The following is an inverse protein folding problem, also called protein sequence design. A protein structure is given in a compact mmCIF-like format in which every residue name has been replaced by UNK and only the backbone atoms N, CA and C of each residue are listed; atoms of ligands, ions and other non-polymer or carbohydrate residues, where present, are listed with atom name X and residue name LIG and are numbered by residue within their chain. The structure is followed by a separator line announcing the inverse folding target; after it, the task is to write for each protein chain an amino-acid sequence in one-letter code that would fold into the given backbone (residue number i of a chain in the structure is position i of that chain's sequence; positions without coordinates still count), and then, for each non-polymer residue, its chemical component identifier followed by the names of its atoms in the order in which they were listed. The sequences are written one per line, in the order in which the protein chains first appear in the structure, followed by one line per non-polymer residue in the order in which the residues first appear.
data_IF_000432309965
#
_entry.id   IF_000432309965
#
_cell.length_a   1.000
_cell.length_b   1.000
_cell.length_c   1.000
_cell.angle_alpha   90.00
_cell.angle_beta   90.00
_cell.angle_gamma   90.00
#
_symmetry.space_group_name_H-M   'P 1'
#
loop_
_entity.id
_entity.type
_entity.pdbx_description
1 polymer ?
#
# COMPACT_ATOMS: atom_id res chain seq x y z
N UNK A 1 -6.44 70.29 -17.15
CA UNK A 1 -6.98 69.30 -17.70
C UNK A 1 -6.11 68.15 -18.21
N UNK A 2 -5.92 67.01 -17.83
CA UNK A 2 -4.83 65.74 -17.97
C UNK A 2 -5.56 65.09 -18.88
N UNK A 3 -4.91 64.96 -20.73
CA UNK A 3 -5.35 64.51 -21.51
C UNK A 3 -5.06 63.01 -21.22
N UNK A 4 -5.71 62.11 -20.98
CA UNK A 4 -6.02 60.67 -21.36
C UNK A 4 -5.31 60.06 -21.96
N UNK A 5 -4.01 59.78 -22.27
CA UNK A 5 -3.67 59.35 -23.77
C UNK A 5 -4.20 58.11 -24.24
N UNK A 6 -5.05 57.47 -25.28
CA UNK A 6 -5.66 56.51 -25.63
C UNK A 6 -4.40 55.44 -25.24
N UNK A 7 -3.50 55.66 -25.56
CA UNK A 7 -2.32 54.68 -25.77
C UNK A 7 -1.99 53.94 -23.75
N UNK A 8 -2.53 54.60 -23.07
CA UNK A 8 -2.01 54.13 -21.71
C UNK A 8 -3.30 53.56 -21.35
N UNK A 9 -4.43 53.42 -21.66
CA UNK A 9 -5.79 52.96 -21.78
C UNK A 9 -5.60 51.51 -22.38
N UNK A 10 -5.05 51.32 -23.77
CA UNK A 10 -4.40 50.46 -24.19
C UNK A 10 -3.48 49.46 -23.31
N UNK A 11 -2.91 50.35 -22.91
CA UNK A 11 -1.73 49.54 -22.32
C UNK A 11 -2.38 48.63 -20.89
N UNK A 12 -3.32 49.57 -20.38
CA UNK A 12 -3.66 49.47 -18.76
C UNK A 12 -4.81 47.53 -19.37
N UNK A 13 -5.60 48.15 -20.36
CA UNK A 13 -6.49 46.56 -20.54
C UNK A 13 -5.43 45.85 -21.23
N UNK A 14 -4.73 45.80 -22.08
CA UNK A 14 -3.55 44.56 -22.57
C UNK A 14 -3.37 43.86 -21.07
N UNK A 15 -2.79 44.56 -20.28
CA UNK A 15 -1.88 44.33 -18.79
C UNK A 15 -3.10 43.57 -18.18
N UNK A 16 -4.28 44.29 -17.74
CA UNK A 16 -5.70 43.22 -17.44
C UNK A 16 -6.15 42.48 -18.17
N UNK A 17 -5.89 41.87 -18.97
CA UNK A 17 -6.41 40.68 -19.83
C UNK A 17 -5.07 39.61 -19.70
N UNK A 18 -3.71 40.18 -19.76
CA UNK A 18 -2.91 39.36 -19.37
C UNK A 18 -2.82 38.31 -17.89
N UNK A 19 -3.19 39.72 -17.01
CA UNK A 19 -3.24 39.44 -15.56
C UNK A 19 -4.54 38.46 -15.33
N UNK A 20 -5.71 38.46 -16.11
CA UNK A 20 -6.47 37.39 -16.08
C UNK A 20 -6.32 35.98 -16.68
N UNK A 21 -5.52 36.60 -17.65
CA UNK A 21 -5.19 35.18 -18.42
C UNK A 21 -4.39 34.20 -17.50
N UNK A 22 -3.27 35.14 -16.91
CA UNK A 22 -2.15 34.62 -16.27
C UNK A 22 -2.66 33.84 -15.10
N UNK A 23 -4.08 34.31 -14.37
CA UNK A 23 -4.78 33.83 -13.33
C UNK A 23 -5.80 32.75 -13.38
N UNK A 24 -6.40 33.02 -14.54
CA UNK A 24 -7.16 31.96 -15.19
C UNK A 24 -6.25 30.18 -15.31
N UNK A 25 -4.98 30.69 -15.82
CA UNK A 25 -4.05 29.63 -16.37
C UNK A 25 -3.63 29.06 -15.01
N UNK A 26 -2.92 29.89 -13.89
CA UNK A 26 -2.97 29.02 -12.42
C UNK A 26 -3.90 28.24 -11.83
N UNK A 27 -5.11 28.90 -11.98
CA UNK A 27 -6.16 27.90 -11.33
C UNK A 27 -6.59 26.70 -11.62
N UNK A 28 -6.22 26.52 -13.54
CA UNK A 28 -6.71 25.33 -14.37
C UNK A 28 -5.47 24.62 -13.97
N UNK A 29 -4.46 25.12 -13.56
CA UNK A 29 -3.07 24.09 -13.06
C UNK A 29 -3.68 23.57 -12.05
N UNK A 30 -3.57 24.27 -10.87
CA UNK A 30 -3.93 24.27 -9.76
C UNK A 30 -5.03 22.69 -9.15
N UNK A 31 -6.14 23.09 -10.08
CA UNK A 31 -7.05 21.89 -10.45
C UNK A 31 -6.39 20.38 -10.99
N UNK A 32 -5.90 20.42 -11.79
CA UNK A 32 -5.17 19.71 -12.76
C UNK A 32 -4.00 18.95 -12.00
N UNK A 33 -3.31 19.72 -11.55
CA UNK A 33 -2.75 19.15 -9.92
C UNK A 33 -3.09 18.39 -9.24
N UNK A 34 -4.56 18.87 -8.48
CA UNK A 34 -5.32 18.02 -7.77
C UNK A 34 -6.12 16.72 -7.78
N UNK A 35 -6.32 16.59 -9.38
CA UNK A 35 -6.89 15.55 -10.13
C UNK A 35 -6.11 14.74 -10.47
N UNK A 36 -4.69 14.67 -10.83
CA UNK A 36 -3.31 14.23 -11.30
C UNK A 36 -3.29 13.31 -9.84
N UNK A 37 -3.25 14.21 -8.26
CA UNK A 37 -2.65 13.74 -6.90
C UNK A 37 -3.80 12.78 -6.59
N UNK A 38 -5.18 13.16 -6.60
CA UNK A 38 -6.80 12.07 -6.22
C UNK A 38 -6.27 10.58 -7.39
N UNK A 39 -6.01 11.11 -8.40
CA UNK A 39 -6.04 10.09 -9.34
C UNK A 39 -4.77 8.92 -8.89
N UNK A 40 -3.17 9.58 -8.67
CA UNK A 40 -2.24 8.87 -8.23
C UNK A 40 -2.34 8.43 -6.32
N UNK A 41 -3.03 8.94 -6.07
CA UNK A 41 -3.98 7.95 -4.80
C UNK A 41 -4.83 6.46 -4.79
N UNK A 42 -5.40 7.52 -5.86
CA UNK A 42 -6.54 6.08 -6.19
C UNK A 42 -6.09 4.78 -6.70
N UNK A 43 -5.08 5.22 -7.69
CA UNK A 43 -4.29 3.78 -8.15
C UNK A 43 -3.21 3.63 -7.42
N UNK A 44 -2.76 4.33 -6.31
CA UNK A 44 -1.16 4.06 -5.91
C UNK A 44 -0.18 4.19 -7.30
N UNK A 45 0.41 5.64 -7.10
CA UNK A 45 1.26 5.74 -8.58
C UNK A 45 2.34 5.42 -8.03
N UNK A 46 3.32 4.26 -9.04
CA UNK A 46 4.79 3.71 -8.17
C UNK A 46 5.64 4.60 -9.34
N UNK A 47 7.01 5.44 -9.05
CA UNK A 47 7.63 5.24 -9.81
C UNK A 47 8.96 4.78 -9.86
N UNK A 48 9.40 3.83 -10.44
CA UNK A 48 10.34 2.79 -11.04
C UNK A 48 11.59 3.39 -10.76
N UNK A 49 12.86 3.60 -10.46
CA UNK A 49 13.93 3.98 -10.14
C UNK A 49 15.06 2.76 -10.76
N UNK A 50 15.22 1.91 -10.08
CA UNK A 50 16.09 0.71 -10.04
C UNK A 50 15.05 -0.72 -10.21
N UNK A 51 14.78 -1.33 -11.59
CA UNK A 51 14.41 -2.26 -11.82
C UNK A 51 14.43 -3.43 -11.21
N UNK A 52 15.68 -4.01 -10.46
CA UNK A 52 16.04 -4.46 -9.25
C UNK A 52 15.28 -4.69 -8.26
N UNK A 53 14.71 -3.57 -7.85
CA UNK A 53 13.81 -3.22 -6.54
C UNK A 53 12.21 -3.71 -6.59
N UNK A 54 12.01 -4.32 -5.40
CA UNK A 54 10.36 -4.46 -5.53
C UNK A 54 9.89 -3.07 -4.76
N UNK A 55 8.81 -1.99 -5.36
CA UNK A 55 8.16 -1.35 -5.18
C UNK A 55 6.82 -1.70 -4.35
N UNK A 56 6.68 -0.74 -3.75
CA UNK A 56 4.90 -1.02 -2.67
C UNK A 56 4.43 0.08 -2.80
N UNK A 57 3.33 0.50 -2.84
CA UNK A 57 2.81 1.97 -2.60
C UNK A 57 1.10 1.14 -2.39
N UNK A 58 0.83 2.24 -1.13
CA UNK A 58 -0.70 1.98 -0.65
C UNK A 58 -1.81 2.83 -1.89
N UNK A 59 -2.67 2.21 -1.60
CA UNK A 59 -3.90 2.68 -2.94
C UNK A 59 -4.54 2.80 -1.45
N UNK A 60 -4.94 4.62 -1.49
CA UNK A 60 -5.93 5.73 -0.75
C UNK A 60 -7.20 4.31 -0.85
N UNK A 61 -7.79 4.36 0.43
CA UNK A 61 -8.88 3.37 0.41
C UNK A 61 -9.71 4.40 0.22
N UNK A 62 -10.67 4.36 -0.46
CA UNK A 62 -12.17 4.86 -0.58
C UNK A 62 -12.81 4.42 0.75
N UNK A 63 -13.66 5.43 0.94
CA UNK A 63 -13.90 5.31 3.15
C UNK A 63 -14.90 3.90 2.75
N UNK A 64 -14.98 2.96 2.40
CA UNK A 64 -15.59 1.84 2.03
C UNK A 64 -14.59 0.48 1.45
N UNK A 65 -14.01 0.10 1.02
CA UNK A 65 -13.24 -0.58 0.76
C UNK A 65 -12.25 -1.22 1.33
N UNK A 66 -11.74 -2.29 1.04
CA UNK A 66 -10.48 -3.35 1.20
C UNK A 66 -9.64 -2.35 1.28
N UNK A 67 -8.46 -2.40 2.40
CA UNK A 67 -7.22 -1.93 2.01
C UNK A 67 -6.80 -2.71 0.89
N UNK A 68 -5.71 -2.01 0.07
CA UNK A 68 -4.86 -2.07 -0.98
C UNK A 68 -3.55 -1.54 -1.23
N UNK A 69 -2.59 -2.44 -1.71
CA UNK A 69 -1.36 -2.05 -2.28
C UNK A 69 -1.34 -2.36 -3.91
N UNK A 70 -0.41 -1.32 -4.40
CA UNK A 70 0.37 -1.85 -5.43
C UNK A 70 1.82 -1.99 -5.32
N UNK A 71 1.91 -3.30 -6.04
CA UNK A 71 3.42 -3.61 -6.05
C UNK A 71 3.74 -3.81 -7.13
N UNK A 72 5.13 -3.12 -7.82
CA UNK A 72 5.96 -3.32 -8.87
C UNK A 72 6.73 -4.43 -8.30
N UNK A 73 7.16 -5.71 -8.84
CA UNK A 73 7.92 -6.47 -8.27
C UNK A 73 8.94 -7.19 -9.60
N UNK A 74 10.43 -6.98 -9.50
CA UNK A 74 11.51 -7.07 -10.83
C UNK A 74 11.04 -9.23 -10.95
N UNK A 75 11.52 -8.83 -12.53
CA UNK A 75 11.24 -10.11 -13.60
C UNK A 75 11.83 -11.35 -12.74
N UNK A 76 11.05 -12.78 -12.41
CA UNK A 76 11.56 -13.49 -11.82
C UNK A 76 11.84 -14.15 -10.09
N UNK A 77 11.44 -12.41 -9.71
CA UNK A 77 11.21 -12.79 -8.17
C UNK A 77 10.01 -13.63 -7.81
N UNK A 78 10.03 -14.49 -6.77
CA UNK A 78 8.77 -15.11 -6.12
C UNK A 78 9.19 -14.58 -4.72
N UNK A 79 7.18 -14.71 -4.48
CA UNK A 79 6.98 -14.35 -2.95
C UNK A 79 6.44 -15.06 -2.46
N UNK A 80 6.30 -15.32 -1.23
CA UNK A 80 5.73 -15.99 -0.13
C UNK A 80 4.92 -15.01 0.60
N UNK A 81 2.88 -15.57 0.28
CA UNK A 81 2.65 -15.31 1.50
C UNK A 81 1.97 -15.78 2.53
N UNK A 82 2.63 -15.09 3.76
CA UNK A 82 2.11 -15.44 4.68
C UNK A 82 1.14 -14.57 6.05
N UNK A 83 0.97 -15.32 6.53
CA UNK A 83 -0.53 -15.16 7.49
C UNK A 83 -0.12 -15.88 8.73
N UNK A 84 -0.05 -14.77 10.02
CA UNK A 84 0.35 -15.48 11.37
C UNK A 84 -1.01 -15.01 11.87
N UNK A 85 -1.63 -15.65 13.43
CA UNK A 85 -2.94 -15.44 13.90
C UNK A 85 -2.85 -15.49 14.92
N UNK A 86 -0.90 -15.31 16.00
CA UNK A 86 -0.51 -15.46 17.22
C UNK A 86 -0.79 -14.40 17.92
N UNK A 87 -0.15 -14.53 19.63
CA UNK A 87 0.20 -13.29 20.45
C UNK A 87 1.63 -13.05 19.76
N UNK A 88 1.59 -11.36 19.83
CA UNK A 88 2.49 -10.29 19.60
C UNK A 88 2.86 -9.22 20.27
N UNK A 89 4.11 -8.84 20.26
CA UNK A 89 4.43 -7.43 21.01
C UNK A 89 4.20 -5.96 20.03
N UNK A 90 4.32 -4.90 20.05
CA UNK A 90 4.24 -3.99 18.61
C UNK A 90 5.70 -3.62 18.02
N UNK A 91 6.88 -4.69 19.37
CA UNK A 91 8.36 -4.16 18.88
C UNK A 91 8.61 -5.67 18.17
N UNK A 92 7.74 -6.36 17.84
CA UNK A 92 8.11 -8.43 17.06
C UNK A 92 8.32 -7.80 15.97
N UNK A 93 9.54 -8.20 15.39
CA UNK A 93 9.77 -8.32 13.85
C UNK A 93 8.56 -9.27 13.25
N UNK A 94 8.14 -8.49 12.07
CA UNK A 94 6.73 -10.08 11.75
C UNK A 94 7.38 -10.69 10.88
N UNK A 95 8.64 -10.79 10.64
CA UNK A 95 9.11 -12.42 9.80
C UNK A 95 9.71 -13.53 10.93
N UNK A 96 9.38 -12.83 11.94
CA UNK A 96 10.24 -13.83 13.29
C UNK A 96 8.89 -14.74 13.58
N UNK A 97 7.59 -14.65 12.80
CA UNK A 97 6.23 -14.72 13.80
C UNK A 97 5.95 -16.17 12.86
N UNK A 98 5.71 -17.28 13.95
CA UNK A 98 4.99 -18.59 12.94
C UNK A 98 3.91 -18.33 12.30
N UNK A 99 4.55 -18.45 10.54
CA UNK A 99 2.96 -18.65 9.95
C UNK A 99 2.05 -19.65 10.61
N UNK A 100 0.74 -19.12 10.42
CA UNK A 100 -0.68 -20.28 10.72
C UNK A 100 -0.68 -20.73 9.67
N UNK A 101 -0.39 -20.08 7.81
CA UNK A 101 -0.64 -20.16 6.49
C UNK A 101 0.75 -19.49 5.72
N UNK A 102 0.51 -20.30 4.73
CA UNK A 102 1.78 -19.96 3.72
C UNK A 102 1.23 -19.96 2.42
N UNK A 103 1.26 -19.61 1.23
CA UNK A 103 1.37 -19.45 0.29
C UNK A 103 1.81 -19.11 -0.66
N UNK A 104 2.57 -19.73 -1.72
CA UNK A 104 3.45 -19.38 -2.74
C UNK A 104 3.05 -18.63 -3.95
N UNK A 105 3.26 -17.23 -3.89
CA UNK A 105 2.53 -16.41 -5.28
C UNK A 105 3.84 -16.89 -6.48
N UNK A 106 3.16 -17.02 -7.15
CA UNK A 106 4.22 -17.86 -8.79
C UNK A 106 5.01 -16.38 -8.98
N UNK A 107 5.97 -16.95 -10.14
CA UNK A 107 6.76 -15.66 -10.60
C UNK A 107 6.18 -14.93 -11.39
N UNK A 108 6.19 -14.08 -10.84
CA UNK A 108 5.65 -12.74 -11.48
C UNK A 108 6.25 -12.71 -13.01
N UNK A 109 5.45 -12.18 -14.04
CA UNK A 109 6.00 -12.09 -15.04
C UNK A 109 7.29 -10.94 -15.74
N UNK A 110 7.65 -10.58 -15.88
CA UNK A 110 8.65 -8.82 -15.81
C UNK A 110 7.85 -7.92 -15.79
N UNK A 111 8.35 -6.94 -14.56
CA UNK A 111 8.11 -6.13 -14.00
C UNK A 111 5.98 -5.88 -13.59
N UNK A 112 6.05 -7.47 -12.36
CA UNK A 112 4.71 -7.38 -12.52
C UNK A 112 4.05 -6.25 -11.65
N UNK A 113 3.06 -5.65 -12.36
CA UNK A 113 1.99 -4.44 -11.28
C UNK A 113 1.10 -4.87 -10.66
N UNK A 114 1.19 -5.64 -9.87
CA UNK A 114 -0.08 -6.25 -9.25
C UNK A 114 -0.84 -5.33 -7.72
N UNK A 115 -1.82 -5.42 -8.41
CA UNK A 115 -2.53 -4.61 -7.06
C UNK A 115 -3.32 -5.91 -6.12
N UNK A 116 -2.46 -6.02 -4.60
CA UNK A 116 -2.86 -7.21 -3.69
C UNK A 116 -4.19 -6.11 -2.49
N UNK A 117 -5.57 -6.74 -2.45
CA UNK A 117 -5.80 -6.01 -1.93
C UNK A 117 -6.41 -7.18 -0.82
N UNK A 118 -6.75 -6.23 0.84
CA UNK A 118 -6.97 -7.68 1.93
C UNK A 118 -7.89 -6.64 2.53
N UNK A 119 -8.80 -7.08 3.12
CA UNK A 119 -9.48 -6.57 4.37
C UNK A 119 -9.86 -7.79 5.42
N UNK A 120 -10.03 -7.11 6.56
CA UNK A 120 -10.20 -8.15 7.76
C UNK A 120 -12.16 -7.30 7.92
N UNK A 121 -12.47 -8.57 8.47
CA UNK A 121 -13.73 -8.41 9.00
C UNK A 121 -14.57 -9.96 10.03
N UNK A 122 -15.39 -8.95 10.87
CA UNK A 122 -15.57 -10.42 11.83
C UNK A 122 -17.02 -11.01 11.36
N UNK A 123 -16.74 -12.33 11.67
CA UNK A 123 -17.92 -13.27 10.99
C UNK A 123 -17.91 -14.29 12.33
N UNK A 124 -19.32 -14.19 12.52
CA UNK A 124 -19.58 -15.47 13.69
C UNK A 124 -18.92 -15.23 15.10
N UNK A 125 -18.20 -13.95 15.48
CA UNK A 125 -17.77 -13.57 16.19
C UNK A 125 -15.79 -13.60 16.35
N UNK A 126 -15.54 -14.17 14.87
CA UNK A 126 -14.65 -14.60 14.52
C UNK A 126 -13.68 -13.76 13.10
N UNK A 127 -12.61 -13.14 13.41
CA UNK A 127 -12.00 -12.51 12.28
C UNK A 127 -11.86 -13.54 11.16
N UNK A 128 -12.01 -13.06 10.12
CA UNK A 128 -11.94 -13.53 8.87
C UNK A 128 -10.71 -12.62 7.63
N UNK A 129 -9.93 -12.99 7.15
CA UNK A 129 -8.67 -12.24 6.24
C UNK A 129 -9.04 -12.66 5.27
N UNK A 130 -9.24 -11.78 4.65
CA UNK A 130 -9.34 -11.92 2.74
C UNK A 130 -8.01 -11.44 2.19
N UNK A 131 -7.39 -12.41 1.35
CA UNK A 131 -6.55 -11.24 0.30
C UNK A 131 -6.72 -11.71 -1.12
N UNK A 132 -6.73 -11.10 -1.86
CA UNK A 132 -6.95 -11.18 -3.24
C UNK A 132 -5.96 -10.37 -4.30
N UNK A 133 -5.84 -10.36 -5.50
CA UNK A 133 -5.45 -9.66 -6.35
C UNK A 133 -6.63 -9.38 -7.65
N UNK A 134 -6.31 -8.52 -8.27
CA UNK A 134 -7.32 -8.11 -9.33
C UNK A 134 -8.33 -9.60 -9.85
N UNK A 135 -7.27 -10.57 -10.46
CA UNK A 135 -7.72 -11.71 -10.91
C UNK A 135 -8.31 -12.71 -10.49
N UNK A 136 -7.85 -12.89 -8.74
CA UNK A 136 -7.95 -14.24 -8.29
C UNK A 136 -8.13 -14.09 -6.52
N UNK A 137 -9.25 -14.72 -5.47
CA UNK A 137 -8.49 -14.89 -4.66
C UNK A 137 -7.42 -15.81 -4.09
N UNK A 138 -6.53 -14.99 -3.20
CA UNK A 138 -5.30 -15.85 -2.66
C UNK A 138 -5.78 -16.52 -1.95
N UNK A 139 -6.10 -15.56 -0.35
CA UNK A 139 -6.33 -16.38 0.54
C UNK A 139 -7.93 -16.13 1.44
N UNK A 140 -8.43 -17.19 1.84
CA UNK A 140 -8.84 -16.79 2.89
C UNK A 140 -9.17 -17.65 4.31
N UNK A 141 -8.97 -16.60 5.64
CA UNK A 141 -8.44 -17.42 6.58
C UNK A 141 -9.45 -16.85 7.40
N UNK A 142 -9.98 -17.93 8.83
CA UNK A 142 -11.05 -17.70 9.35
C UNK A 142 -10.20 -18.07 10.85
N UNK A 143 -9.69 -17.41 11.76
CA UNK A 143 -9.12 -17.19 12.87
C UNK A 143 -9.80 -18.12 13.87
N UNK A 144 -9.21 -19.25 14.10
CA UNK A 144 -10.00 -20.04 15.29
C UNK A 144 -10.21 -19.47 16.36
N UNK A 145 -11.02 -19.73 17.08
CA UNK A 145 -11.38 -19.61 18.62
C UNK A 145 -10.65 -17.98 19.33
N UNK A 146 -11.48 -17.29 18.50
CA UNK A 146 -10.66 -15.67 18.88
C UNK A 146 -11.38 -15.28 19.84
N UNK A 147 -11.26 -14.91 20.81
CA UNK A 147 -11.66 -14.24 21.98
C UNK A 147 -11.69 -12.59 21.93
N UNK A 148 -12.23 -11.92 21.81
CA UNK A 148 -12.72 -10.32 21.82
C UNK A 148 -12.15 -10.07 23.55
N UNK A 149 -11.32 -9.15 23.68
CA UNK A 149 -10.89 -8.82 24.91
C UNK A 149 -10.93 -7.07 25.16
N UNK A 150 -10.08 -6.72 23.83
CA UNK A 150 -10.07 -5.74 23.80
C UNK A 150 -10.78 -4.80 22.70
N UNK A 151 -10.49 -3.10 22.14
CA UNK A 151 -10.54 -2.56 20.85
C UNK A 151 -9.54 -3.24 19.58
N UNK A 152 -10.14 -3.62 18.55
CA UNK A 152 -8.87 -3.94 17.49
C UNK A 152 -7.99 -2.86 17.13
N UNK A 153 -6.74 -2.64 17.37
CA UNK A 153 -5.39 -1.90 16.61
C UNK A 153 -4.89 -1.99 15.64
N UNK A 154 -5.69 -1.47 14.50
CA UNK A 154 -5.24 -2.12 13.33
C UNK A 154 -3.45 -1.10 13.18
N UNK A 155 -2.44 -1.97 13.01
CA UNK A 155 -1.22 -1.39 12.61
C UNK A 155 -1.41 -1.38 11.23
N UNK A 156 -1.01 -1.04 9.86
CA UNK A 156 -0.68 -0.72 9.07
C UNK A 156 1.08 -1.08 8.61
N UNK A 157 1.54 -2.30 8.80
CA UNK A 157 3.18 -2.40 8.67
C UNK A 157 4.08 -1.47 8.29
N UNK A 158 3.17 -0.65 7.60
CA UNK A 158 4.16 0.77 7.30
C UNK A 158 2.55 1.19 7.19
N UNK A 159 2.67 2.70 8.01
CA UNK A 159 1.74 3.86 6.98
C UNK A 159 2.55 3.96 5.75
N UNK A 160 2.16 3.78 5.08
CA UNK A 160 2.63 3.66 3.46
C UNK A 160 2.20 5.08 3.12
N UNK A 161 2.94 6.52 3.94
CA UNK A 161 2.29 7.70 3.29
C UNK A 161 3.51 8.24 1.97
N UNK A 162 3.35 6.96 1.19
CA UNK A 162 4.01 7.02 0.04
C UNK A 162 4.62 5.48 -0.76
N UNK A 163 5.30 5.65 -1.42
CA UNK A 163 6.06 4.61 -2.20
C UNK A 163 6.92 4.37 -1.22
N UNK A 164 7.11 2.70 -0.86
CA UNK A 164 8.25 2.32 -0.52
C UNK A 164 8.85 1.29 -1.59
N UNK A 165 10.52 1.02 -1.18
CA UNK A 165 11.46 0.29 -1.94
C UNK A 165 12.09 -0.60 -1.46
N UNK A 166 11.79 -1.78 -1.92
CA UNK A 166 12.70 -3.10 -0.88
C UNK A 166 13.60 -3.73 -1.68
N UNK A 167 14.69 -4.71 -0.98
CA UNK A 167 15.53 -5.25 -1.91
C UNK A 167 14.89 -6.50 -2.32
N UNK A 168 14.96 -7.31 -2.91
CA UNK A 168 14.75 -8.91 -3.37
C UNK A 168 14.58 -10.04 -2.13
N UNK A 169 15.88 -9.34 -1.17
CA UNK A 169 15.76 -10.16 0.04
C UNK A 169 15.23 -9.68 1.29
N UNK A 170 14.15 -8.27 1.15
CA UNK A 170 13.03 -7.83 2.53
C UNK A 170 11.92 -8.13 2.55
N UNK A 171 11.75 -8.81 4.01
CA UNK A 171 9.95 -9.46 4.31
C UNK A 171 9.64 -7.47 3.83
N UNK A 172 8.40 -7.60 3.15
CA UNK A 172 7.28 -6.46 3.11
C UNK A 172 6.19 -6.80 3.94
N UNK A 173 6.30 -6.20 4.97
CA UNK A 173 4.87 -6.44 6.28
C UNK A 173 3.82 -5.48 5.07
N UNK A 174 3.00 -6.44 5.09
CA UNK A 174 1.32 -6.07 4.94
C UNK A 174 0.52 -5.16 5.75
N UNK A 175 0.35 -6.16 6.86
CA UNK A 175 -0.66 -5.71 7.61
C UNK A 175 -0.65 -6.15 9.33
N UNK A 176 -0.88 -5.41 10.05
CA UNK A 176 -1.05 -6.05 11.58
C UNK A 176 -2.48 -5.68 12.15
N UNK A 177 -3.15 -6.62 12.67
CA UNK A 177 -4.19 -6.30 13.22
C UNK A 177 -4.35 -6.79 14.88
N UNK A 178 -4.45 -6.15 16.05
CA UNK A 178 -4.40 -6.78 16.83
C UNK A 178 -5.24 -6.47 18.31
N UNK A 179 -5.61 -7.22 18.62
CA UNK A 179 -6.75 -7.34 19.94
C UNK A 179 -5.82 -6.69 21.26
N UNK A 180 -6.16 -5.48 21.44
CA UNK A 180 -5.29 -5.01 22.84
C UNK A 180 -5.25 -5.47 24.18
N UNK A 181 -6.56 -6.23 24.54
CA UNK A 181 -6.99 -6.47 25.98
C UNK A 181 -6.23 -8.24 25.89
N UNK A 182 -5.97 -8.78 24.50
CA UNK A 182 -5.19 -10.04 24.35
C UNK A 182 -4.08 -10.31 24.31
N UNK A 183 -3.40 -8.94 23.83
CA UNK A 183 -1.78 -9.11 22.75
C UNK A 183 -2.46 -10.62 21.71
N UNK A 184 -3.07 -11.06 21.36
CA UNK A 184 -3.22 -11.85 19.93
C UNK A 184 -3.79 -11.19 18.95
N UNK A 185 -3.12 -11.48 17.67
CA UNK A 185 -3.50 -10.19 16.82
C UNK A 185 -3.43 -11.28 14.83
N UNK A 186 -3.12 -10.89 14.28
CA UNK A 186 -3.28 -11.54 12.69
C UNK A 186 -1.83 -10.44 12.17
N UNK A 187 -1.09 -10.88 11.50
CA UNK A 187 -0.33 -10.52 10.92
C UNK A 187 -0.10 -11.02 9.06
N UNK A 188 0.19 -10.04 8.74
CA UNK A 188 0.29 -10.38 6.66
C UNK A 188 1.93 -10.08 6.48
N UNK A 189 2.15 -11.17 5.89
CA UNK A 189 3.68 -10.28 4.88
C UNK A 189 4.27 -10.97 3.47
N UNK A 190 4.62 -10.60 3.07
CA UNK A 190 5.46 -11.54 1.65
C UNK A 190 6.96 -11.49 1.89
N UNK A 191 7.48 -12.34 2.01
CA UNK A 191 8.83 -13.32 2.48
C UNK A 191 9.03 -13.54 0.61
N UNK A 192 10.23 -13.13 0.35
CA UNK A 192 10.98 -13.29 -0.77
C UNK A 192 11.18 -15.29 -0.63
N UNK A 193 10.83 -16.03 -1.48
CA UNK A 193 11.08 -17.27 -1.73
C UNK A 193 12.63 -17.85 -1.40
N UNK A 194 13.63 -17.04 -2.19
CA UNK A 194 14.92 -17.27 -1.30
C UNK A 194 15.32 -17.12 -0.03
N UNK A 195 15.15 -16.27 0.66
CA UNK A 195 14.70 -15.72 2.43
C UNK A 195 14.25 -16.97 2.81
N UNK A 196 13.22 -17.38 2.26
CA UNK A 196 12.16 -18.54 3.15
C UNK A 196 13.03 -19.91 3.16
N UNK A 197 13.37 -20.26 1.95
CA UNK A 197 14.33 -21.43 1.48
C UNK A 197 15.10 -21.57 2.81
N UNK A 198 16.30 -19.92 2.78
CA UNK A 198 17.41 -20.64 3.61
C UNK A 198 17.13 -20.23 4.67
N UNK A 199 16.03 -19.86 5.40
CA UNK A 199 15.05 -20.01 6.91
C UNK A 199 14.59 -21.49 6.87
N UNK A 200 14.29 -21.79 6.27
CA UNK A 200 13.86 -24.01 6.77
C UNK A 200 14.97 -24.52 6.75
N UNK A 201 15.41 -24.12 5.65
CA UNK A 201 16.99 -25.06 5.30
C UNK A 201 18.00 -24.88 7.33
N UNK A 202 17.86 -23.75 8.13
CA UNK A 202 18.59 -23.58 9.05
C UNK A 202 17.77 -24.47 10.26
N UNK A 203 16.29 -24.19 10.43
CA UNK A 203 15.69 -24.96 10.73
C UNK A 203 15.74 -26.65 11.03
N UNK A 204 16.21 -27.47 9.57
CA UNK A 204 16.19 -28.99 9.05
C UNK A 204 17.19 -29.22 9.64
N UNK A 205 18.59 -28.28 10.51
CA UNK A 205 20.25 -28.69 11.03
C UNK A 205 20.15 -28.55 12.38
N UNK A 206 18.88 -28.52 12.86
CA UNK A 206 19.00 -28.05 14.69
C UNK A 206 17.91 -29.45 14.96
#
# INVERSE_FOLDING_TARGET
MKRFSLLTLLLSTAIAALLVSQFVMMRKLVEARNEIDVVRRKYGYIKVNDPSLTYVNAIAENEQGPAAMRLIVPAGSRYMLHLSDTKFDHETKIDTLPAATTISLNSWRNGADVTLSYAIHMENGNPVVHVHTETETLLTYKVPNWTKSGQPNEGTGSPLDGQREFSTDETIPIMTWRDTGTGRGIALWLEPHARYAARRNKQSDE
#
